data_IF_233288432835
#
_entry.id   IF_233288432835
#
_cell.length_a   1.000
_cell.length_b   1.000
_cell.length_c   1.000
_cell.angle_alpha   90.00
_cell.angle_beta   90.00
_cell.angle_gamma   90.00
#
_symmetry.space_group_name_H-M   'P 1'
#
loop_
_entity.id
_entity.type
_entity.pdbx_description
1 polymer ?
#
# COMPACT_ATOMS: atom_id res chain seq x y z
N UNK A 1 21.10 -42.29 40.91
CA UNK A 1 21.17 -43.19 39.90
C UNK A 1 20.42 -42.83 38.47
N UNK A 2 19.87 -41.42 39.06
CA UNK A 2 19.16 -41.26 37.01
C UNK A 2 19.60 -39.91 36.37
N UNK A 3 21.15 -39.73 36.57
CA UNK A 3 22.32 -39.12 35.33
C UNK A 3 22.56 -39.84 33.94
N UNK A 4 22.21 -41.01 33.81
CA UNK A 4 22.74 -41.61 32.71
C UNK A 4 22.49 -41.91 31.75
N UNK A 5 20.58 -41.95 32.43
CA UNK A 5 19.77 -42.32 31.34
C UNK A 5 19.53 -41.53 29.85
N UNK A 6 19.38 -39.88 30.27
CA UNK A 6 19.34 -38.84 29.44
C UNK A 6 19.85 -38.96 27.95
N UNK A 7 21.10 -39.48 28.46
CA UNK A 7 22.76 -39.35 27.53
C UNK A 7 22.69 -40.69 26.71
N UNK A 8 22.24 -41.93 27.25
CA UNK A 8 21.67 -42.90 26.68
C UNK A 8 20.55 -42.62 25.38
N UNK A 9 19.52 -42.28 25.72
CA UNK A 9 18.64 -41.43 24.33
C UNK A 9 19.20 -40.58 24.04
N UNK A 10 19.76 -39.32 24.46
CA UNK A 10 20.69 -38.88 23.49
C UNK A 10 21.04 -39.23 22.18
N UNK A 11 22.40 -39.92 22.61
CA UNK A 11 22.97 -41.16 21.75
C UNK A 11 22.72 -42.16 20.51
N UNK A 12 21.14 -42.52 21.23
CA UNK A 12 19.85 -43.54 20.42
C UNK A 12 19.70 -42.81 19.41
N UNK A 13 19.41 -41.64 19.51
CA UNK A 13 18.15 -40.51 18.71
C UNK A 13 19.63 -39.57 17.79
N UNK A 14 20.87 -39.46 18.24
CA UNK A 14 21.57 -39.30 17.35
C UNK A 14 22.63 -39.84 16.52
N UNK A 15 23.06 -41.34 17.28
CA UNK A 15 22.78 -42.73 16.05
C UNK A 15 21.51 -42.50 15.02
N UNK A 16 20.65 -42.52 15.57
CA UNK A 16 19.25 -42.73 14.19
C UNK A 16 19.40 -41.27 13.42
N UNK A 17 19.39 -40.28 13.78
CA UNK A 17 19.48 -39.00 12.46
C UNK A 17 20.79 -38.97 11.78
N UNK A 18 21.56 -39.60 12.58
CA UNK A 18 23.06 -40.07 11.81
C UNK A 18 22.81 -40.65 10.65
N UNK A 19 22.09 -41.83 10.85
CA UNK A 19 21.92 -42.98 9.71
C UNK A 19 20.68 -42.35 8.73
N UNK A 20 19.80 -41.61 8.86
CA UNK A 20 18.93 -40.55 8.15
C UNK A 20 19.60 -39.38 7.15
N UNK A 21 20.50 -38.89 8.14
CA UNK A 21 21.68 -37.67 7.47
C UNK A 21 22.19 -38.34 6.50
N UNK A 22 23.02 -39.73 6.40
CA UNK A 22 24.15 -40.06 5.77
C UNK A 22 22.81 -40.79 4.74
N UNK A 23 22.10 -41.18 4.71
CA UNK A 23 21.13 -41.36 3.73
C UNK A 23 20.29 -40.84 3.07
N UNK A 24 20.39 -39.55 3.64
CA UNK A 24 19.75 -38.56 2.74
C UNK A 24 20.96 -37.97 1.91
N UNK A 25 22.05 -37.57 2.32
CA UNK A 25 23.58 -37.53 1.47
C UNK A 25 23.47 -38.28 0.27
N UNK A 26 23.55 -39.43 -0.06
CA UNK A 26 23.55 -40.85 -0.82
C UNK A 26 22.80 -39.95 -2.09
N UNK A 27 21.49 -39.91 -1.43
CA UNK A 27 20.37 -39.23 -2.37
C UNK A 27 20.73 -37.96 -3.16
N UNK A 28 21.10 -36.91 -2.27
CA UNK A 28 21.82 -35.80 -2.81
C UNK A 28 22.32 -35.80 -4.07
N UNK A 29 22.98 -36.46 -4.39
CA UNK A 29 23.50 -36.28 -6.36
C UNK A 29 22.14 -37.18 -6.91
N UNK A 30 21.10 -37.90 -6.30
CA UNK A 30 19.76 -38.27 -7.01
C UNK A 30 19.21 -37.35 -7.39
N UNK A 31 19.19 -36.40 -7.21
CA UNK A 31 18.13 -34.90 -7.32
C UNK A 31 17.72 -34.71 -6.02
N UNK A 32 18.13 -34.63 -4.88
CA UNK A 32 18.46 -34.51 -3.64
C UNK A 32 18.95 -32.21 -3.97
N UNK A 33 19.83 -32.08 -4.86
CA UNK A 33 20.66 -31.02 -5.02
C UNK A 33 19.35 -29.96 -5.22
N UNK A 34 18.41 -30.16 -6.62
CA UNK A 34 17.53 -29.84 -6.89
C UNK A 34 16.24 -28.95 -6.10
N UNK A 35 16.53 -29.88 -4.67
CA UNK A 35 15.08 -29.31 -3.31
C UNK A 35 16.31 -27.87 -2.80
N UNK A 36 17.50 -28.00 -2.58
CA UNK A 36 17.84 -26.81 -2.15
C UNK A 36 18.10 -25.66 -3.32
N UNK A 37 18.16 -25.95 -4.68
CA UNK A 37 18.66 -24.82 -5.50
C UNK A 37 16.84 -24.09 -5.78
N UNK A 38 15.87 -25.08 -5.15
CA UNK A 38 14.82 -24.37 -5.06
C UNK A 38 14.57 -23.34 -4.22
N UNK A 39 15.05 -24.27 -2.24
CA UNK A 39 15.42 -23.28 -1.66
C UNK A 39 16.25 -21.89 -1.63
N UNK A 40 16.91 -22.45 -2.51
CA UNK A 40 18.07 -21.35 -2.37
C UNK A 40 17.45 -20.05 -2.98
N UNK A 41 16.52 -20.46 -3.85
CA UNK A 41 15.64 -19.75 -5.03
C UNK A 41 14.76 -18.47 -4.30
N UNK A 42 13.76 -19.53 -3.15
CA UNK A 42 12.89 -19.20 -2.78
C UNK A 42 13.35 -18.04 -1.36
N UNK A 43 14.36 -18.81 -0.83
CA UNK A 43 14.89 -17.40 -0.12
C UNK A 43 15.46 -16.53 -0.76
N UNK A 44 16.20 -16.28 -1.86
CA UNK A 44 16.61 -14.94 -2.44
C UNK A 44 15.72 -14.37 -2.66
N UNK A 45 14.47 -14.64 -3.27
CA UNK A 45 13.12 -13.90 -3.38
C UNK A 45 13.01 -13.46 -1.96
N UNK A 46 12.98 -14.11 -1.38
CA UNK A 46 12.23 -13.77 0.18
C UNK A 46 13.73 -12.08 1.00
N UNK A 47 14.62 -12.63 0.84
CA UNK A 47 15.95 -11.32 1.09
C UNK A 47 15.28 -10.48 0.36
N UNK A 48 15.80 -10.72 -0.94
CA UNK A 48 15.47 -9.30 -2.13
C UNK A 48 14.16 -8.28 -1.80
N UNK A 49 12.91 -9.13 -1.49
CA UNK A 49 11.89 -8.66 -1.02
C UNK A 49 11.82 -7.85 0.42
N UNK A 50 12.22 -8.46 1.50
CA UNK A 50 12.46 -8.24 2.55
C UNK A 50 13.57 -6.74 3.02
N UNK A 51 14.82 -6.52 1.76
CA UNK A 51 15.77 -5.49 1.82
C UNK A 51 14.79 -4.30 0.93
N UNK A 52 14.19 -4.89 -0.02
CA UNK A 52 13.56 -4.00 -0.61
C UNK A 52 12.36 -3.07 0.38
N UNK A 53 12.17 -3.92 0.89
CA UNK A 53 10.29 -3.35 1.78
C UNK A 53 11.57 -2.46 2.80
N UNK A 54 12.67 -2.75 4.07
CA UNK A 54 13.25 -2.32 4.71
C UNK A 54 13.38 -0.96 3.82
N UNK A 55 14.14 -0.72 2.78
CA UNK A 55 14.67 0.35 2.21
C UNK A 55 13.12 1.47 1.85
N UNK A 56 12.22 1.20 1.31
CA UNK A 56 11.02 1.78 1.22
C UNK A 56 10.32 2.86 2.81
N UNK A 57 10.34 1.23 3.42
CA UNK A 57 9.80 1.93 5.07
C UNK A 57 10.79 2.77 5.51
N UNK A 58 11.96 3.11 5.45
CA UNK A 58 13.18 4.25 5.68
C UNK A 58 12.96 5.75 5.35
N UNK A 59 11.95 5.43 4.14
CA UNK A 59 11.10 6.78 3.64
C UNK A 59 10.06 7.15 3.69
N UNK A 60 9.24 6.18 4.47
CA UNK A 60 8.03 6.22 5.16
C UNK A 60 7.88 7.38 6.10
N UNK A 61 7.39 8.56 5.46
CA UNK A 61 7.26 9.58 6.49
C UNK A 61 5.22 9.68 6.80
N UNK A 62 5.17 9.70 7.81
CA UNK A 62 3.90 10.16 8.26
C UNK A 62 4.09 11.65 8.87
N UNK A 63 2.66 12.45 8.46
CA UNK A 63 2.11 13.67 9.06
C UNK A 63 1.10 13.82 9.43
N UNK A 64 0.61 14.75 10.20
CA UNK A 64 -0.16 14.68 11.08
C UNK A 64 -1.32 15.33 10.34
N UNK A 65 -2.84 14.56 9.96
CA UNK A 65 -3.91 14.75 9.18
C UNK A 65 -4.40 16.45 9.19
N UNK A 66 -4.29 16.50 10.62
CA UNK A 66 -4.86 17.43 11.13
C UNK A 66 -4.89 18.55 11.10
N UNK A 67 -3.56 18.85 10.86
CA UNK A 67 -2.98 19.82 10.12
C UNK A 67 -3.23 20.30 8.70
N UNK A 68 -3.22 19.39 7.99
CA UNK A 68 -3.55 20.05 6.48
C UNK A 68 -5.50 20.22 6.50
N UNK A 69 -6.37 19.42 7.30
CA UNK A 69 -7.87 19.51 7.54
C UNK A 69 -7.99 21.02 6.36
N UNK A 70 -7.57 22.24 7.20
CA UNK A 70 -7.87 23.20 6.41
C UNK A 70 -7.30 24.08 5.62
N UNK A 71 -6.49 22.87 4.75
CA UNK A 71 -5.81 23.23 3.06
C UNK A 71 -7.04 22.19 2.57
N UNK A 72 -7.29 21.28 3.13
CA UNK A 72 -7.79 20.32 1.91
C UNK A 72 -9.65 20.93 2.04
N UNK A 73 -10.09 22.04 3.11
CA UNK A 73 -11.14 22.56 2.89
C UNK A 73 -11.05 23.64 2.18
N UNK A 74 -10.33 24.72 2.02
CA UNK A 74 -9.79 25.62 0.78
C UNK A 74 -9.81 24.78 -0.36
N UNK A 75 -9.35 23.90 -0.82
CA UNK A 75 -8.73 22.87 -1.75
C UNK A 75 -10.52 22.62 -2.48
N UNK A 76 -11.57 22.16 -1.26
CA UNK A 76 -12.81 22.15 -2.09
C UNK A 76 -13.55 23.14 -1.83
N UNK A 77 -13.81 24.21 -2.09
CA UNK A 77 -14.42 25.57 -1.75
C UNK A 77 -13.11 26.13 -3.10
N UNK A 78 -12.12 25.88 -3.75
CA UNK A 78 -11.31 26.58 -4.40
C UNK A 78 -12.81 25.91 -6.26
N UNK A 79 -13.20 27.03 -6.75
CA UNK A 79 -13.88 27.15 -8.33
C UNK A 79 -12.97 26.97 -9.36
N UNK A 80 -11.51 27.90 -9.16
CA UNK A 80 -10.58 27.34 -9.87
C UNK A 80 -10.21 26.12 -10.49
N UNK A 81 -10.45 24.84 -9.85
CA UNK A 81 -9.94 23.61 -9.77
C UNK A 81 -11.09 23.11 -9.63
N UNK A 82 -11.54 22.45 -11.41
CA UNK A 82 -12.32 21.49 -11.61
C UNK A 82 -12.27 19.86 -10.56
N UNK A 83 -13.55 19.67 -10.69
CA UNK A 83 -13.54 18.43 -9.68
C UNK A 83 -13.42 17.37 -10.16
N UNK A 84 -12.34 16.85 -9.62
CA UNK A 84 -11.97 14.97 -9.81
C UNK A 84 -13.38 14.03 -9.90
N UNK A 85 -13.95 14.12 -8.40
CA UNK A 85 -14.72 13.17 -8.22
C UNK A 85 -15.96 13.65 -7.41
N UNK A 86 -16.65 13.93 -6.36
CA UNK A 86 -17.27 13.92 -5.37
C UNK A 86 -16.59 13.03 -4.38
N UNK A 87 -16.24 11.70 -4.41
CA UNK A 87 -15.48 11.16 -3.29
C UNK A 87 -14.43 10.45 -4.59
N UNK A 88 -13.34 11.03 -3.78
CA UNK A 88 -11.78 10.73 -4.11
C UNK A 88 -11.14 9.87 -2.58
N UNK A 89 -10.81 8.35 -2.87
CA UNK A 89 -10.80 7.52 -2.15
C UNK A 89 -9.16 7.15 -2.77
N UNK A 90 -8.09 7.07 -1.22
CA UNK A 90 -7.47 6.62 -1.41
C UNK A 90 -6.92 5.33 -0.51
N UNK A 91 -6.24 4.36 -0.93
CA UNK A 91 -5.46 3.30 0.02
C UNK A 91 -4.49 3.33 0.46
N UNK A 92 -4.98 3.11 2.06
CA UNK A 92 -3.33 3.35 3.28
C UNK A 92 -3.74 1.91 3.85
N UNK A 93 -2.06 1.93 3.86
CA UNK A 93 -1.66 0.76 4.70
C UNK A 93 -1.47 0.72 6.41
N UNK A 94 -1.71 2.32 6.72
CA UNK A 94 -1.12 2.97 7.92
C UNK A 94 -2.72 3.11 8.93
N UNK A 95 -1.98 2.46 9.78
CA UNK A 95 -3.37 1.96 11.10
C UNK A 95 -3.35 3.11 11.79
N UNK A 96 -2.70 4.25 11.86
CA UNK A 96 -2.79 5.01 13.04
C UNK A 96 -3.79 6.12 12.55
N UNK A 97 -4.53 6.57 13.34
CA UNK A 97 -5.64 7.51 12.73
C UNK A 97 -5.94 8.88 12.42
N UNK A 98 -4.34 9.26 13.35
CA UNK A 98 -4.31 11.01 13.39
C UNK A 98 -3.10 11.35 12.05
N UNK A 99 -2.71 9.85 11.80
CA UNK A 99 -1.51 10.33 10.51
C UNK A 99 -1.77 10.13 8.88
N UNK A 100 -1.33 10.53 8.17
CA UNK A 100 -1.13 9.92 6.93
C UNK A 100 -0.11 10.25 6.28
N UNK A 101 0.20 8.91 5.08
CA UNK A 101 1.42 9.03 4.36
C UNK A 101 1.57 10.70 3.55
N UNK A 102 2.85 11.02 3.46
CA UNK A 102 3.66 12.44 2.81
C UNK A 102 2.88 11.99 1.10
N UNK A 103 3.06 10.68 0.88
CA UNK A 103 3.19 10.84 -0.54
C UNK A 103 1.09 11.26 -1.11
N UNK A 104 0.43 11.05 -0.03
CA UNK A 104 -1.06 10.52 -0.34
C UNK A 104 -1.24 12.66 -0.08
N UNK A 105 -0.74 12.92 0.94
CA UNK A 105 -0.91 14.92 0.72
C UNK A 105 -0.48 15.67 -0.56
N UNK A 106 1.18 14.69 -0.90
CA UNK A 106 1.72 15.14 -1.80
C UNK A 106 0.87 15.06 -3.00
N UNK A 107 0.07 14.15 -3.42
CA UNK A 107 -0.59 13.18 -4.64
C UNK A 107 -1.89 14.48 -4.80
N UNK A 108 -2.61 15.10 -3.23
CA UNK A 108 -3.87 15.72 -3.19
C UNK A 108 -3.48 16.97 -3.75
N UNK A 109 -2.52 17.79 -2.89
CA UNK A 109 -1.85 19.09 -2.93
C UNK A 109 -1.04 19.85 -3.67
N UNK A 110 0.36 18.96 -3.93
CA UNK A 110 1.08 19.54 -4.70
C UNK A 110 1.18 19.06 -6.32
N UNK A 111 1.45 17.54 -6.45
CA UNK A 111 1.50 17.24 -7.52
C UNK A 111 0.74 17.63 -8.72
N UNK A 112 -0.91 17.53 -8.58
CA UNK A 112 -1.88 18.00 -9.08
C UNK A 112 -3.23 18.36 -7.91
N UNK A 113 -3.51 19.45 -7.96
CA UNK A 113 -4.12 19.79 -6.78
C UNK A 113 -6.10 18.84 -7.06
N UNK A 114 -6.34 18.01 -6.09
CA UNK A 114 -7.11 16.83 -6.47
C UNK A 114 -8.29 17.54 -5.78
N UNK A 115 -9.18 18.33 -6.11
CA UNK A 115 -10.81 19.03 -5.91
C UNK A 115 -11.80 17.63 -5.50
N UNK A 116 -12.40 17.94 -4.37
CA UNK A 116 -13.63 16.55 -4.13
C UNK A 116 -14.45 17.26 -3.12
N UNK A 117 -15.24 16.23 -3.06
CA UNK A 117 -16.27 17.00 -2.02
C UNK A 117 -16.08 15.92 -0.64
N UNK A 118 -15.31 15.04 -0.55
CA UNK A 118 -14.88 14.23 0.44
C UNK A 118 -13.68 13.61 -0.05
N UNK A 119 -12.66 13.50 0.72
CA UNK A 119 -11.47 12.57 0.85
C UNK A 119 -11.68 11.29 1.99
N UNK A 120 -11.26 10.36 1.20
CA UNK A 120 -11.76 8.64 2.29
C UNK A 120 -10.15 8.78 1.73
N UNK A 121 -9.55 7.92 3.21
CA UNK A 121 -8.42 7.57 3.06
C UNK A 121 -8.90 5.97 3.71
N UNK A 122 -8.86 4.65 3.31
CA UNK A 122 -9.24 3.31 3.71
C UNK A 122 -8.21 2.70 3.67
N UNK A 123 -8.11 2.10 4.72
CA UNK A 123 -7.43 0.44 5.45
C UNK A 123 -8.27 -0.13 4.92
N UNK A 124 -8.02 -1.37 4.66
CA UNK A 124 -8.12 -2.63 5.09
C UNK A 124 -7.06 -3.34 5.74
N UNK A 125 -8.25 -4.21 6.73
CA UNK A 125 -7.07 -5.04 7.65
C UNK A 125 -8.20 -6.32 7.87
N UNK A 126 -7.42 -7.42 7.19
CA UNK A 126 -7.92 -8.79 7.43
C UNK A 126 -8.03 -9.51 8.39
N UNK A 127 -8.49 -9.91 9.37
CA UNK A 127 -8.93 -10.27 9.99
C UNK A 127 -8.71 -12.39 10.54
N UNK A 128 -8.06 -12.96 11.26
CA UNK A 128 -7.68 -13.80 11.30
C UNK A 128 -9.49 -14.93 11.59
N UNK A 129 -10.25 -14.26 12.19
CA UNK A 129 -11.64 -14.77 12.03
C UNK A 129 -12.12 -14.59 10.58
N UNK A 130 -12.35 -16.09 10.08
CA UNK A 130 -12.93 -15.93 8.56
C UNK A 130 -13.88 -14.99 7.97
N UNK A 131 -15.17 -14.83 9.46
CA UNK A 131 -16.95 -13.94 8.70
C UNK A 131 -16.79 -12.62 9.30
N UNK A 132 -15.50 -12.03 9.77
CA UNK A 132 -15.24 -10.60 10.22
C UNK A 132 -15.83 -10.14 9.01
N UNK A 133 -17.00 -8.71 9.64
CA UNK A 133 -17.51 -8.18 8.33
C UNK A 133 -18.03 -6.65 9.14
N UNK A 134 -16.84 -6.03 9.62
CA UNK A 134 -17.20 -4.61 10.35
C UNK A 134 -16.41 -3.72 9.45
N UNK A 135 -16.51 -2.54 10.24
CA UNK A 135 -16.22 -0.84 9.96
C UNK A 135 -16.08 -0.06 10.87
N UNK A 136 -14.69 0.74 10.75
CA UNK A 136 -15.10 1.65 11.54
C UNK A 136 -14.74 3.36 10.97
N UNK A 137 -15.46 4.19 11.40
CA UNK A 137 -15.34 5.60 10.48
C UNK A 137 -14.45 6.78 11.55
N UNK A 138 -13.62 7.76 11.16
CA UNK A 138 -13.28 8.31 11.79
C UNK A 138 -13.64 9.77 11.11
N UNK A 139 -14.40 10.76 11.74
CA UNK A 139 -14.75 12.13 10.97
C UNK A 139 -14.09 13.51 10.97
N UNK A 140 -13.10 13.41 11.84
CA UNK A 140 -11.94 14.21 12.38
C UNK A 140 -12.92 15.26 12.94
N UNK A 141 -14.38 15.57 13.04
CA UNK A 141 -15.37 16.48 13.36
C UNK A 141 -15.23 17.40 12.01
N UNK A 142 -15.48 16.68 10.67
CA UNK A 142 -15.39 17.50 9.80
C UNK A 142 -16.53 16.79 8.83
N UNK A 143 -17.37 17.39 7.21
CA UNK A 143 -18.30 16.80 6.78
C UNK A 143 -17.60 16.44 4.81
N UNK A 144 -15.76 16.39 5.22
CA UNK A 144 -14.95 16.18 3.73
C UNK A 144 -14.06 15.37 4.33
N UNK A 145 -13.45 15.32 5.28
CA UNK A 145 -12.36 13.84 5.36
C UNK A 145 -12.70 12.93 6.63
N UNK A 146 -12.45 11.68 5.55
CA UNK A 146 -12.95 10.53 6.46
C UNK A 146 -11.71 9.61 6.58
N UNK A 147 -11.60 9.00 7.49
CA UNK A 147 -10.64 7.52 7.63
C UNK A 147 -11.43 6.21 7.91
N UNK A 148 -11.39 5.42 7.18
CA UNK A 148 -12.44 4.21 7.43
C UNK A 148 -11.38 2.92 7.22
N UNK A 149 -11.51 2.44 8.43
CA UNK A 149 -10.76 1.17 8.50
C UNK A 149 -11.95 -0.02 8.50
N UNK A 150 -12.10 -0.76 7.07
CA UNK A 150 -12.56 -2.56 6.98
C UNK A 150 -11.77 -3.44 7.74
N UNK A 151 -12.41 -3.93 8.38
CA UNK A 151 -11.69 -5.20 8.77
C UNK A 151 -12.61 -6.51 8.11
N UNK A 152 -11.84 -7.41 7.90
CA UNK A 152 -12.25 -7.87 6.74
C UNK A 152 -11.57 -9.62 7.11
N UNK A 153 -13.23 -10.19 7.02
CA UNK A 153 -12.29 -11.79 7.47
C UNK A 153 -11.32 -12.49 6.45
N UNK A 154 -10.54 -13.54 6.89
CA UNK A 154 -9.59 -14.20 5.41
C UNK A 154 -10.48 -14.74 4.05
N UNK A 155 -11.66 -15.27 5.09
CA UNK A 155 -12.69 -15.22 3.79
C UNK A 155 -13.75 -14.66 2.94
N UNK A 156 -14.18 -13.54 3.23
CA UNK A 156 -14.96 -12.40 3.02
C UNK A 156 -13.56 -11.84 1.44
N UNK A 157 -14.03 -11.86 0.49
CA UNK A 157 -13.43 -11.27 -0.62
C UNK A 157 -13.70 -9.27 -1.03
N UNK A 158 -12.57 -9.44 -1.16
CA UNK A 158 -12.19 -7.92 -0.85
C UNK A 158 -12.97 -7.45 -2.17
N UNK A 159 -14.32 -6.75 -1.71
CA UNK A 159 -14.68 -5.39 -2.60
C UNK A 159 -14.45 -4.32 -2.38
N UNK A 160 -13.93 -3.67 -1.66
CA UNK A 160 -13.45 -2.15 -1.36
C UNK A 160 -14.58 -0.93 -1.74
N UNK A 161 -14.62 -1.15 -3.14
CA UNK A 161 -15.66 -0.05 -3.75
C UNK A 161 -17.34 -0.70 -3.30
N UNK A 162 -17.61 -1.75 -3.51
CA UNK A 162 -19.03 -1.83 -2.95
C UNK A 162 -19.33 -1.75 -1.75
N UNK A 163 -18.26 -2.14 -0.50
CA UNK A 163 -18.48 -1.52 1.17
C UNK A 163 -18.16 -0.73 1.54
N UNK A 164 -17.38 0.38 1.04
CA UNK A 164 -17.30 1.69 1.21
C UNK A 164 -18.69 2.38 0.41
N UNK A 165 -19.35 2.06 -0.50
CA UNK A 165 -20.74 2.49 -0.93
C UNK A 165 -21.41 3.02 0.08
N UNK A 166 -21.83 1.63 0.87
CA UNK A 166 -22.47 0.63 2.00
C UNK A 166 -21.67 2.04 3.60
N UNK A 167 -20.54 2.13 3.23
CA UNK A 167 -20.27 3.39 4.47
C UNK A 167 -20.76 4.56 4.44
N UNK A 168 -20.36 5.13 2.79
CA UNK A 168 -21.01 6.47 2.36
C UNK A 168 -22.71 6.51 2.80
N UNK A 169 -23.20 5.39 2.23
CA UNK A 169 -24.82 5.38 2.97
C UNK A 169 -25.24 5.23 3.94
N UNK A 170 -24.15 4.76 4.69
CA UNK A 170 -24.81 4.83 6.54
C UNK A 170 -24.48 6.58 6.65
N UNK A 171 -23.43 6.38 6.68
CA UNK A 171 -23.20 8.35 7.31
C UNK A 171 -23.56 8.96 6.72
N UNK A 172 -24.22 8.80 5.33
CA UNK A 172 -25.38 10.22 4.79
C UNK A 172 -26.48 9.69 5.16
N UNK A 173 -27.25 8.66 6.01
CA UNK A 173 -28.07 8.10 6.68
C UNK A 173 -28.61 8.98 7.90
N UNK A 174 -27.00 8.87 8.93
CA UNK A 174 -26.67 9.91 9.98
C UNK A 174 -26.61 10.89 10.10
N UNK A 175 -26.77 11.42 8.74
CA UNK A 175 -26.28 12.75 8.44
C UNK A 175 -24.94 13.45 8.89
N UNK A 176 -23.99 12.86 9.07
CA UNK A 176 -22.49 13.04 8.92
C UNK A 176 -21.85 13.53 7.82
N UNK A 177 -22.54 12.87 6.60
CA UNK A 177 -21.95 13.33 5.66
C UNK A 177 -23.34 14.11 4.77
N UNK A 178 -22.91 15.01 4.20
CA UNK A 178 -24.29 15.70 3.22
C UNK A 178 -24.35 15.00 2.43
N UNK A 179 -26.01 14.84 1.58
CA UNK A 179 -26.19 14.18 0.48
C UNK A 179 -25.72 14.62 -0.75
N UNK A 180 -25.08 13.35 -1.76
CA UNK A 180 -24.16 13.83 -2.73
C UNK A 180 -25.12 13.54 -3.93
N UNK A 181 -25.18 14.79 -4.09
CA UNK A 181 -26.46 14.74 -5.70
C UNK A 181 -26.03 14.26 -6.40
N UNK A 182 -26.47 13.24 -7.47
CA UNK A 182 -25.71 12.91 -9.09
C UNK A 182 -26.78 13.45 -10.47
N UNK A 183 -26.37 14.92 -10.96
CA UNK A 183 -27.81 15.55 -11.42
C UNK A 183 -27.79 14.30 -12.66
N UNK A 184 -26.80 13.44 -13.32
CA UNK A 184 -26.66 12.29 -14.46
C UNK A 184 -26.34 11.38 -14.19
N UNK A 185 -27.58 10.39 -14.34
CA UNK A 185 -27.35 8.91 -13.90
C UNK A 185 -28.14 8.32 -14.82
N UNK A 186 -27.64 7.10 -14.99
CA UNK A 186 -28.62 5.80 -15.95
C UNK A 186 -29.08 5.34 -15.18
N UNK A 187 -29.28 6.00 -13.94
CA UNK A 187 -30.11 4.30 -12.48
C UNK A 187 -30.98 5.11 -12.32
N UNK A 188 -32.35 4.80 -12.53
CA UNK A 188 -33.42 5.07 -11.66
C UNK A 188 -33.48 6.13 -10.39
N UNK A 189 -32.48 5.36 -9.30
CA UNK A 189 -32.11 5.36 -8.10
C UNK A 189 -30.67 5.51 -7.80
N UNK A 190 -30.20 6.52 -8.12
CA UNK A 190 -28.43 7.01 -7.71
C UNK A 190 -28.20 6.96 -6.48
N UNK A 191 -28.98 6.69 -5.51
CA UNK A 191 -28.25 6.66 -3.98
C UNK A 191 -27.90 8.24 -4.24
N UNK A 192 -28.13 9.20 -3.05
CA UNK A 192 -27.08 10.39 -2.70
C UNK A 192 -25.88 10.21 -2.22
N UNK A 193 -25.13 9.31 -2.56
CA UNK A 193 -23.71 9.03 -2.19
C UNK A 193 -22.83 9.29 -3.12
N UNK A 194 -23.02 10.17 -4.21
CA UNK A 194 -21.82 10.81 -5.52
C UNK A 194 -21.41 9.87 -6.00
N UNK A 195 -20.25 10.38 -6.83
CA UNK A 195 -18.97 9.66 -7.75
C UNK A 195 -18.30 8.96 -7.35
N UNK A 196 -17.28 8.44 -6.99
CA UNK A 196 -16.14 7.50 -6.86
C UNK A 196 -15.24 7.85 -7.71
N UNK A 197 -13.77 7.94 -7.16
CA UNK A 197 -12.81 7.75 -7.99
C UNK A 197 -11.16 7.13 -7.11
N UNK A 198 -10.98 6.08 -7.17
CA UNK A 198 -9.99 5.55 -6.46
C UNK A 198 -8.63 5.98 -6.96
N UNK A 199 -7.70 6.08 -6.20
CA UNK A 199 -6.04 6.60 -6.07
C UNK A 199 -5.12 5.85 -5.64
N UNK A 200 -4.29 4.91 -6.26
CA UNK A 200 -3.38 4.07 -6.09
C UNK A 200 -2.27 4.69 -6.11
N UNK A 201 -1.35 4.99 -5.27
CA UNK A 201 -0.20 4.94 -5.33
C UNK A 201 1.01 4.26 -5.85
N UNK A 202 1.73 4.65 -6.61
CA UNK A 202 2.85 3.89 -6.96
C UNK A 202 4.10 4.64 -6.84
N UNK A 203 5.15 4.04 -5.90
CA UNK A 203 6.44 4.87 -5.90
C UNK A 203 7.58 4.32 -6.84
N UNK A 204 8.12 5.31 -7.58
CA UNK A 204 8.97 5.16 -8.36
C UNK A 204 10.35 5.61 -7.37
N UNK A 205 11.14 4.33 -7.57
CA UNK A 205 12.50 5.00 -7.34
C UNK A 205 12.78 6.16 -8.68
N UNK A 206 13.62 7.34 -8.33
CA UNK A 206 13.98 8.40 -9.35
C UNK A 206 15.49 7.98 -9.23
N UNK A 207 16.13 8.00 -10.91
CA UNK A 207 17.35 7.88 -10.80
C UNK A 207 18.56 8.56 -10.45
N UNK A 208 17.79 10.05 -10.21
CA UNK A 208 18.73 10.80 -9.22
C UNK A 208 18.62 10.40 -7.81
N UNK A 209 17.86 9.52 -7.39
CA UNK A 209 18.08 9.43 -5.65
C UNK A 209 19.59 8.72 -5.23
N UNK A 210 20.00 9.43 -4.31
CA UNK A 210 21.25 8.96 -3.56
C UNK A 210 21.16 7.69 -3.13
N UNK A 211 21.21 6.89 -3.64
CA UNK A 211 20.61 5.53 -2.73
C UNK A 211 22.06 4.48 -2.87
N UNK A 212 22.25 3.55 -1.99
CA UNK A 212 23.68 2.40 -2.67
C UNK A 212 23.12 1.74 -3.57
N UNK A 213 24.16 1.55 -4.24
CA UNK A 213 24.01 0.43 -5.83
C UNK A 213 23.34 -0.67 -4.97
N UNK A 214 23.66 -1.45 -3.77
CA UNK A 214 23.20 -2.79 -3.62
C UNK A 214 21.36 -2.21 -2.89
N UNK A 215 21.19 -1.33 -2.60
CA UNK A 215 19.33 -0.83 -1.85
C UNK A 215 18.94 -0.88 -3.70
N UNK A 216 19.41 -0.17 -4.70
CA UNK A 216 18.81 0.03 -5.54
C UNK A 216 18.58 -1.10 -6.67
N UNK A 217 19.89 -2.13 -6.42
CA UNK A 217 19.23 -3.76 -6.99
C UNK A 217 18.06 -4.53 -6.05
N UNK A 218 17.84 -3.91 -4.46
CA UNK A 218 16.91 -4.77 -3.93
C UNK A 218 15.43 -3.99 -4.64
N UNK A 219 15.40 -3.03 -4.48
CA UNK A 219 14.26 -2.56 -4.55
C UNK A 219 13.78 -2.21 -6.22
N UNK A 220 14.83 -2.71 -7.28
CA UNK A 220 14.34 -2.22 -8.27
C UNK A 220 13.96 -4.26 -8.56
N UNK A 221 14.60 -5.37 -7.78
CA UNK A 221 14.46 -6.73 -8.03
C UNK A 221 12.90 -6.77 -7.27
N UNK A 222 12.35 -6.35 -5.98
CA UNK A 222 11.09 -5.93 -5.99
C UNK A 222 10.04 -5.65 -6.88
N UNK A 223 10.51 -4.73 -7.33
CA UNK A 223 9.89 -4.18 -8.54
C UNK A 223 9.40 -5.28 -9.23
N UNK A 224 9.99 -6.03 -10.06
CA UNK A 224 9.70 -7.04 -10.96
C UNK A 224 8.66 -8.12 -10.46
N UNK A 225 9.06 -8.58 -9.23
CA UNK A 225 8.58 -9.56 -8.20
C UNK A 225 7.17 -8.83 -7.82
N UNK A 226 6.56 -7.69 -7.46
CA UNK A 226 5.13 -7.23 -7.33
C UNK A 226 4.69 -6.65 -8.34
N UNK A 227 5.22 -6.41 -9.61
CA UNK A 227 4.55 -6.65 -11.02
C UNK A 227 4.37 -7.94 -11.42
N UNK A 228 4.84 -9.25 -11.16
CA UNK A 228 4.60 -10.75 -11.31
C UNK A 228 3.41 -10.87 -10.73
N UNK A 229 3.31 -10.51 -9.20
CA UNK A 229 2.37 -10.40 -8.39
C UNK A 229 0.96 -10.25 -8.86
N UNK A 230 0.59 -9.43 -9.83
CA UNK A 230 -0.13 -8.54 -9.86
C UNK A 230 -0.51 -7.31 -9.39
N UNK A 231 -1.72 -6.57 -9.64
CA UNK A 231 -2.43 -5.18 -9.51
C UNK A 231 -2.53 -5.06 -8.03
N UNK A 232 -2.38 -3.78 -7.32
CA UNK A 232 -3.39 -3.40 -6.46
C UNK A 232 -4.69 -3.79 -6.53
N UNK A 233 -5.30 -3.09 -8.06
CA UNK A 233 -6.54 -2.74 -8.23
C UNK A 233 -7.33 -4.13 -7.87
N UNK A 234 -6.28 -4.98 -8.27
CA UNK A 234 -7.40 -6.44 -8.37
C UNK A 234 -7.59 -6.92 -6.89
N UNK A 235 -6.40 -7.16 -5.92
CA UNK A 235 -6.55 -7.36 -4.74
C UNK A 235 -7.57 -6.58 -3.76
N UNK A 236 -7.67 -5.45 -4.06
CA UNK A 236 -8.92 -4.53 -3.44
C UNK A 236 -10.14 -5.07 -4.53
N UNK A 237 -10.69 -5.86 -5.40
CA UNK A 237 -11.74 -6.19 -5.97
C UNK A 237 -12.25 -4.30 -6.46
N UNK A 238 -11.21 -3.63 -7.53
CA UNK A 238 -11.59 -2.77 -7.82
C UNK A 238 -11.30 -2.58 -9.50
N UNK A 239 -11.14 -3.66 -10.02
CA UNK A 239 -10.96 -3.79 -11.61
C UNK A 239 -12.53 -3.17 -12.23
N UNK A 240 -13.53 -3.26 -11.86
CA UNK A 240 -14.54 -2.28 -12.48
C UNK A 240 -14.96 -0.96 -11.57
N UNK A 241 -13.80 -0.46 -11.48
CA UNK A 241 -14.13 0.93 -10.07
C UNK A 241 -13.53 1.85 -11.16
N UNK A 242 -13.56 2.97 -10.80
CA UNK A 242 -12.71 3.93 -11.68
C UNK A 242 -11.47 4.00 -11.08
N UNK A 243 -10.75 3.48 -11.56
CA UNK A 243 -8.95 3.65 -10.90
C UNK A 243 -8.16 4.46 -11.24
N UNK A 244 -7.50 5.52 -10.77
CA UNK A 244 -6.02 6.52 -10.99
C UNK A 244 -5.12 5.89 -10.43
N UNK A 245 -4.06 5.55 -11.40
CA UNK A 245 -2.94 5.35 -10.45
C UNK A 245 -1.57 6.32 -10.82
N UNK A 246 -1.32 6.84 -9.60
CA UNK A 246 -0.41 7.83 -9.38
C UNK A 246 0.66 7.36 -8.93
N UNK A 247 2.14 8.01 -9.87
CA UNK A 247 3.22 7.60 -9.76
C UNK A 247 4.25 9.05 -8.86
N UNK A 248 4.92 8.57 -7.47
CA UNK A 248 5.10 9.54 -6.78
C UNK A 248 6.52 8.94 -6.54
N UNK A 249 7.67 10.07 -6.49
CA UNK A 249 8.85 9.60 -6.64
C UNK A 249 8.91 9.40 -5.09
N UNK A 250 10.21 7.65 -5.18
CA UNK A 250 10.33 7.68 -3.30
C UNK A 250 11.21 8.83 -3.34
N UNK A 251 10.89 9.37 -2.46
CA UNK A 251 11.79 10.53 -2.06
C UNK A 251 13.32 10.45 -0.92
N UNK A 252 14.29 9.70 -1.74
CA UNK A 252 15.56 9.77 -1.18
C UNK A 252 16.16 11.35 -1.00
N UNK A 253 17.30 11.50 -0.26
CA UNK A 253 18.18 12.83 -1.22
C UNK A 253 18.71 12.52 -2.19
N UNK A 254 18.50 13.63 -2.85
CA UNK A 254 18.76 13.69 -4.33
C UNK A 254 20.39 14.05 -4.38
N UNK A 255 20.98 13.40 -5.26
CA UNK A 255 22.26 13.77 -5.57
C UNK A 255 22.31 15.06 -5.98
N UNK A 256 23.39 16.46 -5.33
CA UNK A 256 23.31 17.27 -5.75
C UNK A 256 23.56 17.64 -7.07
N UNK A 257 22.80 18.37 -8.17
CA UNK A 257 22.86 18.45 -9.25
C UNK A 257 23.62 19.98 -9.34
N UNK A 258 24.96 19.93 -10.12
CA UNK A 258 25.68 21.24 -10.78
C UNK A 258 24.41 21.85 -11.16
N UNK A 259 24.70 23.44 -10.74
CA UNK A 259 23.83 24.78 -10.70
C UNK A 259 24.13 24.64 -12.37
N UNK A 260 22.69 24.66 -13.51
CA UNK A 260 22.88 25.40 -14.83
C UNK A 260 23.77 26.77 -15.06
N UNK A 261 24.79 26.94 -16.18
CA UNK A 261 24.63 28.44 -16.10
C UNK A 261 24.02 28.51 -16.93
N UNK A 262 23.13 29.45 -17.01
CA UNK A 262 23.00 30.68 -18.08
C UNK A 262 23.63 31.40 -18.91
N UNK A 263 23.53 30.63 -20.49
CA UNK A 263 24.17 31.24 -21.12
C UNK A 263 23.28 32.15 -22.05
N UNK A 264 23.80 33.53 -22.79
CA UNK A 264 23.28 34.25 -23.38
C UNK A 264 22.90 33.41 -24.61
N UNK A 265 21.48 34.09 -25.33
CA UNK A 265 20.93 33.25 -26.68
C UNK A 265 22.03 33.18 -27.65
N UNK A 266 23.30 33.57 -27.88
CA UNK A 266 24.27 33.24 -28.77
C UNK A 266 25.38 32.50 -28.35
N UNK A 267 25.39 32.58 -27.39
CA UNK A 267 26.90 31.85 -26.75
C UNK A 267 26.44 30.21 -26.43
N UNK A 268 27.30 29.23 -27.16
CA UNK A 268 27.45 28.01 -27.11
C UNK A 268 28.30 27.74 -26.45
N UNK A 269 27.90 27.14 -25.52
CA UNK A 269 29.21 25.71 -24.47
C UNK A 269 30.74 25.32 -25.42
#
# INVERSE_FOLDING_TARGET
>A
MYKRQPWIFAAFFLLLEGFFFVSSLTKFFHGGYFTILMAALIMGIMVCWYNGTAVEQRQFTLLPLRSYLPQLKRLRDDDRYERMSDNVVYLTNDTHTDYIDRDIVYSILDKHPKRARAWWFVNVETMDEPHTFAYSVETFGTDYVFRVHLYLGYKINQRVNAYLRQVVQDLAATGELPPQTHDYSVYKDPGNIGTFKFVLIRKLLAPESDVEPSERTAITLKYIIRRAAGTPARWYGLENSNVSFEYVPLFTKFKAVNKMQRLAPNERP
#
